data_IF_711645527489
#
_entry.id   IF_711645527489
#
_cell.length_a   1.000
_cell.length_b   1.000
_cell.length_c   1.000
_cell.angle_alpha   90.00
_cell.angle_beta   90.00
_cell.angle_gamma   90.00
#
_symmetry.space_group_name_H-M   'P 1'
#
loop_
_entity.id
_entity.type
_entity.pdbx_description
1 polymer ?
#
# COMPACT_ATOMS: atom_id res chain seq x y z
N UNK A 1 -23.22 19.07 3.47
CA UNK A 1 -22.03 18.19 2.54
C UNK A 1 -21.76 16.79 3.97
N UNK A 2 -22.95 15.95 3.83
CA UNK A 2 -22.30 14.86 4.50
C UNK A 2 -21.18 14.62 4.90
N UNK A 3 -20.88 14.32 6.55
CA UNK A 3 -19.15 14.28 6.94
C UNK A 3 -18.55 12.91 6.40
N UNK A 4 -17.25 13.07 5.82
CA UNK A 4 -17.19 11.80 5.37
C UNK A 4 -15.99 11.11 5.98
N UNK A 5 -16.46 10.07 6.60
CA UNK A 5 -16.09 8.78 7.40
C UNK A 5 -15.13 8.41 6.59
N UNK A 6 -13.95 8.93 7.26
CA UNK A 6 -12.84 8.54 6.74
C UNK A 6 -12.26 7.40 8.01
N UNK A 7 -12.35 6.13 8.37
CA UNK A 7 -12.30 5.42 8.98
C UNK A 7 -10.93 5.07 8.88
N UNK A 8 -9.96 5.13 9.21
CA UNK A 8 -8.45 4.93 8.87
C UNK A 8 -8.04 3.61 9.46
N UNK A 9 -9.01 2.37 8.67
CA UNK A 9 -8.52 1.21 8.99
C UNK A 9 -7.06 1.18 8.51
N UNK A 10 -6.00 0.51 9.59
CA UNK A 10 -4.57 0.26 9.03
C UNK A 10 -4.84 -0.49 7.92
N UNK A 11 -3.88 -0.29 6.77
CA UNK A 11 -4.06 -0.81 5.18
C UNK A 11 -3.80 -2.56 5.11
N UNK A 12 -3.23 -2.54 6.45
CA UNK A 12 -2.40 -4.00 6.65
C UNK A 12 -3.85 -5.18 6.52
N UNK A 13 -5.34 -4.68 7.45
CA UNK A 13 -6.45 -4.97 7.72
C UNK A 13 -7.05 -5.00 6.44
N UNK A 14 -6.86 -4.11 5.69
CA UNK A 14 -7.87 -3.93 4.03
C UNK A 14 -7.00 -4.88 3.51
N UNK A 15 -5.54 -5.44 3.64
CA UNK A 15 -4.88 -6.38 2.57
C UNK A 15 -4.93 -8.01 3.51
N UNK A 16 -5.50 -8.24 3.91
CA UNK A 16 -5.47 -9.34 5.08
C UNK A 16 -4.10 -9.76 5.47
N UNK A 17 -3.33 -8.74 5.26
CA UNK A 17 -1.83 -9.76 5.89
C UNK A 17 -1.87 -10.41 7.34
N UNK A 18 -2.35 -10.49 7.81
CA UNK A 18 -2.37 -10.82 9.44
C UNK A 18 -3.47 -12.74 9.20
N UNK A 19 -4.01 -12.44 8.53
CA UNK A 19 -4.79 -13.51 8.30
C UNK A 19 -3.60 -14.23 7.50
N UNK A 20 -2.89 -14.31 6.43
CA UNK A 20 -1.95 -15.04 5.89
C UNK A 20 -0.72 -15.38 6.76
N UNK A 21 -0.31 -14.05 7.30
CA UNK A 21 0.94 -14.36 8.60
C UNK A 21 0.16 -15.66 9.77
N UNK A 22 -0.96 -15.96 9.63
CA UNK A 22 -1.49 -16.80 10.89
C UNK A 22 -1.98 -18.22 10.55
N UNK A 23 -2.48 -18.12 8.92
CA UNK A 23 -2.47 -19.33 8.25
C UNK A 23 -1.02 -19.68 7.54
N UNK A 24 0.24 -19.17 7.67
CA UNK A 24 1.39 -19.85 6.98
C UNK A 24 1.87 -20.36 8.59
N UNK A 25 1.81 -19.83 9.99
CA UNK A 25 2.34 -20.24 11.04
C UNK A 25 1.41 -21.68 10.96
N UNK A 26 0.04 -21.51 10.70
CA UNK A 26 -0.51 -23.13 11.16
C UNK A 26 -0.09 -23.82 10.22
N UNK A 27 0.16 -23.65 8.80
CA UNK A 27 0.78 -24.64 7.45
C UNK A 27 1.68 -25.17 8.10
N UNK A 28 2.86 -24.60 8.82
CA UNK A 28 4.09 -24.87 9.72
C UNK A 28 4.01 -25.96 10.42
N UNK A 29 2.81 -26.18 11.33
CA UNK A 29 2.61 -26.79 12.69
C UNK A 29 1.51 -27.76 11.72
N UNK A 30 1.07 -27.67 11.26
CA UNK A 30 0.38 -29.04 10.01
C UNK A 30 1.74 -29.90 9.32
N UNK A 31 2.32 -29.13 8.97
CA UNK A 31 3.84 -30.08 8.34
C UNK A 31 4.55 -30.75 9.47
N UNK A 32 4.69 -30.02 10.64
CA UNK A 32 5.60 -30.92 11.78
C UNK A 32 4.60 -31.52 12.32
N UNK A 33 3.45 -31.68 12.09
CA UNK A 33 2.19 -32.84 12.53
C UNK A 33 1.81 -33.80 11.73
N UNK A 34 2.28 -33.52 10.68
CA UNK A 34 2.03 -34.35 9.24
C UNK A 34 0.69 -34.57 8.72
N UNK A 35 -0.11 -33.69 8.71
CA UNK A 35 -1.55 -32.95 8.28
C UNK A 35 -1.23 -32.79 7.08
N UNK A 36 -0.12 -32.09 6.87
CA UNK A 36 0.01 -31.68 4.71
C UNK A 36 1.22 -32.34 4.57
N UNK A 37 1.75 -32.54 3.59
CA UNK A 37 2.70 -32.76 2.50
C UNK A 37 3.82 -31.80 2.73
N UNK A 38 5.21 -31.92 2.71
CA UNK A 38 5.89 -30.96 2.39
C UNK A 38 5.54 -30.12 0.66
N UNK A 39 5.05 -30.82 0.14
CA UNK A 39 4.68 -30.16 -1.55
C UNK A 39 3.48 -29.25 -1.40
N UNK A 40 2.29 -29.41 -0.60
CA UNK A 40 1.08 -28.69 -0.05
C UNK A 40 1.77 -27.53 0.69
N UNK A 41 2.66 -27.66 1.54
CA UNK A 41 3.10 -26.21 2.05
C UNK A 41 4.14 -25.51 1.47
N UNK A 42 4.60 -26.24 0.62
CA UNK A 42 5.49 -25.44 -0.33
C UNK A 42 4.75 -24.98 -1.41
N UNK A 43 3.49 -25.30 -1.82
CA UNK A 43 2.30 -24.62 -2.60
C UNK A 43 1.87 -23.24 -2.10
N UNK A 44 1.07 -23.55 -0.75
CA UNK A 44 0.70 -22.45 -0.10
C UNK A 44 2.08 -21.49 -0.14
N UNK A 45 2.89 -21.47 0.88
CA UNK A 45 4.07 -20.46 0.85
C UNK A 45 3.71 -19.98 -0.72
N UNK A 46 3.94 -20.51 -1.56
CA UNK A 46 4.39 -20.00 -3.10
C UNK A 46 3.06 -18.53 -3.03
N UNK A 47 2.08 -19.07 -3.01
CA UNK A 47 0.96 -18.47 -2.65
C UNK A 47 0.64 -16.89 -2.06
N UNK A 48 1.27 -17.02 -0.69
CA UNK A 48 1.06 -16.16 0.35
C UNK A 48 2.33 -15.20 -0.45
N UNK A 49 3.75 -15.54 -1.02
CA UNK A 49 4.18 -14.99 -1.62
C UNK A 49 4.13 -14.14 -3.07
N UNK A 50 2.75 -14.93 -3.36
CA UNK A 50 2.53 -13.80 -4.34
C UNK A 50 1.07 -13.09 -4.33
N UNK A 51 0.72 -12.99 -2.97
CA UNK A 51 -0.45 -12.13 -2.03
C UNK A 51 0.12 -10.80 -1.61
N UNK A 52 1.50 -11.13 -1.32
CA UNK A 52 2.69 -10.16 -0.43
C UNK A 52 3.51 -9.30 -1.45
N UNK A 53 3.59 -9.59 -3.27
CA UNK A 53 4.27 -9.38 -4.14
C UNK A 53 2.83 -8.47 -4.93
N UNK A 54 1.84 -8.47 -4.60
CA UNK A 54 0.70 -8.04 -4.68
C UNK A 54 0.76 -6.71 -3.93
N UNK A 55 0.62 -6.89 -2.42
CA UNK A 55 0.99 -5.90 -1.45
C UNK A 55 1.25 -4.72 -2.27
N UNK A 56 3.15 -5.28 -1.69
CA UNK A 56 4.21 -4.45 -2.87
C UNK A 56 3.64 -3.46 -3.60
N UNK A 57 3.02 -3.83 -4.43
CA UNK A 57 2.87 -3.27 -5.91
C UNK A 57 1.79 -2.66 -5.10
N UNK A 58 1.15 -2.49 -4.88
CA UNK A 58 -0.36 -1.40 -4.04
C UNK A 58 0.49 -0.60 -3.22
N UNK A 59 1.27 -0.69 -2.73
CA UNK A 59 1.90 0.55 -1.65
C UNK A 59 2.82 1.20 -2.29
N UNK A 60 3.31 0.56 -3.24
CA UNK A 60 4.45 1.22 -4.35
C UNK A 60 3.16 2.14 -5.31
N UNK A 61 1.73 1.73 -5.63
CA UNK A 61 1.56 2.84 -6.72
C UNK A 61 1.13 3.84 -5.33
N UNK A 62 0.75 3.55 -4.40
CA UNK A 62 -0.21 4.83 -3.63
C UNK A 62 1.24 5.81 -3.43
N UNK A 63 2.18 5.54 -2.95
CA UNK A 63 3.70 6.19 -2.96
C UNK A 63 3.73 7.18 -4.10
N UNK A 64 4.00 6.30 -5.48
CA UNK A 64 3.85 7.23 -6.67
C UNK A 64 2.68 8.17 -6.88
N UNK A 65 1.52 7.46 -6.49
CA UNK A 65 0.72 9.05 -6.71
C UNK A 65 0.82 9.99 -5.77
N UNK A 66 1.02 9.54 -4.51
CA UNK A 66 1.62 10.97 -3.26
C UNK A 66 2.34 11.46 -4.00
N UNK A 67 3.84 10.72 -4.38
CA UNK A 67 4.49 11.91 -4.76
C UNK A 67 4.52 12.73 -6.64
N UNK A 68 3.35 12.57 -7.04
CA UNK A 68 2.59 13.40 -8.00
C UNK A 68 1.57 14.24 -7.78
N UNK A 69 1.14 14.08 -6.22
CA UNK A 69 -0.37 14.84 -6.57
C UNK A 69 0.09 15.90 -6.31
N UNK A 70 -0.52 17.09 -6.75
CA UNK A 70 -0.33 18.00 -6.57
C UNK A 70 -1.24 18.80 -5.87
N UNK A 71 -1.12 19.93 -4.72
CA UNK A 71 -1.90 20.48 -3.73
C UNK A 71 -2.84 21.16 -4.12
N UNK A 72 -4.12 20.73 -3.89
CA UNK A 72 -5.49 21.37 -4.28
C UNK A 72 -5.25 22.39 -3.00
N UNK A 73 -5.56 23.93 -3.40
CA UNK A 73 -5.52 24.87 -2.83
C UNK A 73 -4.02 26.07 -3.13
N UNK A 74 -2.67 25.44 -3.03
CA UNK A 74 -1.32 25.97 -3.25
C UNK A 74 -1.12 27.20 -4.13
N UNK A 75 -1.67 27.90 -5.23
CA UNK A 75 -0.97 29.20 -5.50
C UNK A 75 -0.35 29.20 -7.16
N UNK A 76 -1.38 28.76 -8.00
CA UNK A 76 -0.74 29.84 -9.09
C UNK A 76 -0.72 31.48 -8.71
N UNK A 77 0.10 31.95 -7.53
CA UNK A 77 0.78 33.00 -7.61
C UNK A 77 2.13 33.05 -7.62
N UNK A 78 2.71 33.30 -8.40
CA UNK A 78 3.79 33.86 -8.86
C UNK A 78 4.28 33.48 -10.01
N UNK A 79 3.50 34.18 -11.18
CA UNK A 79 4.26 35.10 -12.31
C UNK A 79 4.97 36.18 -12.12
N UNK A 80 6.36 35.99 -12.50
CA UNK A 80 6.96 36.79 -12.46
C UNK A 80 6.47 38.14 -12.61
N UNK A 81 6.78 39.17 -11.96
CA UNK A 81 6.28 40.41 -11.86
C UNK A 81 7.48 40.97 -12.97
N UNK A 82 7.30 41.06 -13.96
CA UNK A 82 8.12 41.87 -15.29
C UNK A 82 8.20 43.18 -14.68
N UNK A 83 9.91 43.06 -14.25
CA UNK A 83 9.87 44.53 -13.56
C UNK A 83 9.71 45.87 -14.75
N UNK A 84 8.60 47.08 -14.37
CA UNK A 84 8.50 48.10 -14.72
C UNK A 84 10.10 49.16 -14.67
N UNK A 85 10.68 48.83 -15.10
CA UNK A 85 11.73 50.01 -15.44
C UNK A 85 11.50 51.31 -15.50
N UNK A 86 11.63 51.74 -14.66
CA UNK A 86 11.41 53.30 -14.27
C UNK A 86 12.71 53.85 -15.30
N UNK A 87 11.96 54.95 -15.53
CA UNK A 87 12.69 56.24 -17.03
C UNK A 87 13.60 56.71 -15.37
N UNK A 88 15.24 57.20 -15.66
CA UNK A 88 15.57 58.51 -15.85
C UNK A 88 16.43 58.58 -17.37
#
# INVERSE_FOLDING_TARGET
MAPRDYTSSPVADGLGLHEVCLGLSQDLADLRGGKISPQEALARAALARQLFNGCRLYLQAIKTMEGRATPVGGAMRNAPLVGVQDHE
#
